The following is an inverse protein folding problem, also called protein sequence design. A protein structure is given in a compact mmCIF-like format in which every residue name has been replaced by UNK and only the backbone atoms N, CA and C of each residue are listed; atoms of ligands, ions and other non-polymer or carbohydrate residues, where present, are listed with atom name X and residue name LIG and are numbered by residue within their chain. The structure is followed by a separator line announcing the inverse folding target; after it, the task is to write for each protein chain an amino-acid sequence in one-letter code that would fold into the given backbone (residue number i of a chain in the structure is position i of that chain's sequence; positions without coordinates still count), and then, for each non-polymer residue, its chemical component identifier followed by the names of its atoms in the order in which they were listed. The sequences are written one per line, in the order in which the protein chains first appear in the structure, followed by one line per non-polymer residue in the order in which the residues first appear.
data_IF_112031303223
#
_entry.id   IF_112031303223
#
_cell.length_a   1.000
_cell.length_b   1.000
_cell.length_c   1.000
_cell.angle_alpha   90.00
_cell.angle_beta   90.00
_cell.angle_gamma   90.00
#
_symmetry.space_group_name_H-M   'P 1'
#
loop_
_entity.id
_entity.type
_entity.pdbx_description
1 polymer ?
#
# COMPACT_ATOMS: atom_id res chain seq x y z
N UNK A 1 10.01 5.23 3.68
CA UNK A 1 9.71 4.68 2.38
C UNK A 1 8.66 5.43 1.05
N UNK A 2 8.87 5.90 0.40
CA UNK A 2 8.09 6.77 -0.38
C UNK A 2 7.23 5.77 -1.01
N UNK A 3 5.50 6.18 -1.83
CA UNK A 3 4.83 5.62 -2.37
C UNK A 3 5.96 4.77 -3.64
N UNK A 4 6.60 6.26 -4.81
CA UNK A 4 6.97 5.73 -5.62
C UNK A 4 7.81 4.50 -5.75
N UNK A 5 8.79 4.26 -4.56
CA UNK A 5 9.43 3.10 -4.15
C UNK A 5 8.57 1.93 -3.99
N UNK A 6 8.03 1.79 -3.47
CA UNK A 6 6.77 0.98 -3.44
C UNK A 6 6.41 0.41 -4.44
N UNK A 7 5.95 1.30 -5.50
CA UNK A 7 5.16 1.07 -6.94
C UNK A 7 5.93 0.54 -7.86
N UNK A 8 7.20 0.69 -8.02
CA UNK A 8 8.73 0.43 -8.41
C UNK A 8 9.42 -0.97 -8.11
N UNK A 9 8.82 -1.17 -6.81
CA UNK A 9 9.44 -2.56 -6.46
C UNK A 9 7.40 -3.73 -6.73
N UNK A 10 6.25 -3.24 -6.99
CA UNK A 10 5.71 -4.12 -6.83
C UNK A 10 6.12 -4.09 -8.14
N UNK A 11 5.95 -3.41 -9.37
CA UNK A 11 6.14 -3.81 -10.93
C UNK A 11 7.85 -4.84 -11.17
N UNK A 12 8.49 -4.04 -10.17
CA UNK A 12 10.24 -5.15 -10.97
C UNK A 12 9.92 -6.61 -10.18
N UNK A 13 8.53 -6.80 -9.22
CA UNK A 13 8.67 -8.37 -8.78
C UNK A 13 7.32 -9.05 -9.44
N UNK A 14 6.48 -8.05 -10.38
CA UNK A 14 5.33 -8.74 -11.32
C UNK A 14 4.16 -8.60 -10.67
N UNK A 15 4.01 -8.03 -9.43
CA UNK A 15 2.84 -7.76 -8.56
C UNK A 15 1.71 -7.34 -9.07
N UNK A 16 0.46 -7.93 -8.76
CA UNK A 16 -0.70 -7.64 -9.46
C UNK A 16 -1.18 -6.57 -8.49
N UNK A 17 -1.01 -6.70 -7.38
CA UNK A 17 -1.70 -5.66 -6.61
C UNK A 17 -0.51 -5.61 -5.39
N UNK A 18 -0.48 -4.27 -4.76
CA UNK A 18 -0.14 -3.42 -3.45
C UNK A 18 -1.57 -2.88 -2.54
N UNK A 19 -1.19 -3.67 -1.36
CA UNK A 19 -1.84 -3.57 -0.11
C UNK A 19 -1.22 -2.94 1.39
N UNK A 20 -1.58 -1.48 1.17
CA UNK A 20 -1.54 -0.72 2.36
C UNK A 20 -2.12 -0.73 3.60
N UNK A 21 -2.01 -1.44 4.47
CA UNK A 21 -2.53 -0.84 6.12
C UNK A 21 -2.10 -0.34 7.20
N UNK A 22 -2.71 0.38 7.71
CA UNK A 22 -2.09 1.32 9.16
C UNK A 22 -1.77 0.06 10.23
N UNK A 23 -0.40 -0.28 10.50
CA UNK A 23 -0.09 -0.83 11.47
C UNK A 23 0.84 -2.64 11.25
N UNK A 24 0.55 -2.35 9.62
CA UNK A 24 1.19 -3.95 9.09
C UNK A 24 2.05 -3.04 8.13
N UNK A 25 3.32 -4.02 7.85
CA UNK A 25 3.93 -3.99 6.66
C UNK A 25 3.25 -3.66 4.87
N UNK A 26 3.73 -2.91 4.22
CA UNK A 26 3.26 -3.01 2.65
C UNK A 26 2.95 -4.72 2.69
N UNK A 27 2.11 -4.85 1.37
CA UNK A 27 2.33 -6.49 1.11
C UNK A 27 2.05 -6.53 -0.46
N UNK A 28 2.46 -6.95 -0.84
CA UNK A 28 2.24 -7.48 -2.41
C UNK A 28 1.82 -8.74 -2.91
N UNK A 29 1.00 -8.66 -3.95
CA UNK A 29 0.34 -10.23 -4.20
C UNK A 29 1.05 -10.57 -5.70
N UNK A 30 2.11 -11.70 -5.66
CA UNK A 30 2.64 -12.24 -6.83
C UNK A 30 2.29 -13.52 -7.35
N UNK A 31 1.83 -13.62 -8.84
CA UNK A 31 0.51 -15.07 -9.02
C UNK A 31 0.21 -15.82 -7.90
N UNK A 32 -1.06 -14.99 -6.93
CA UNK A 32 -2.13 -14.99 -6.35
C UNK A 32 -1.64 -14.92 -4.97
N UNK A 33 0.02 -15.11 -4.80
CA UNK A 33 0.69 -15.33 -3.28
C UNK A 33 0.62 -14.11 -2.39
N UNK A 34 0.20 -13.82 -1.40
CA UNK A 34 0.46 -12.22 -0.69
C UNK A 34 1.82 -12.38 0.23
N UNK A 35 2.62 -11.59 -0.09
CA UNK A 35 4.17 -11.52 0.29
C UNK A 35 3.86 -9.88 1.13
N UNK A 36 4.72 -10.10 2.36
CA UNK A 36 4.93 -9.27 3.29
C UNK A 36 6.39 -7.99 2.82
N UNK A 37 6.19 -7.07 2.29
CA UNK A 37 7.62 -6.29 1.80
C UNK A 37 8.96 -6.20 3.11
N UNK A 38 9.70 -6.83 3.69
CA UNK A 38 10.67 -6.30 4.09
C UNK A 38 11.06 -5.58 5.02
N UNK A 39 10.00 -4.49 5.45
CA UNK A 39 9.83 -2.95 5.82
C UNK A 39 9.39 -2.98 7.53
N UNK A 40 9.77 -1.75 7.75
CA UNK A 40 8.68 -1.96 9.21
C UNK A 40 7.81 -1.50 9.07
N UNK A 41 6.52 -2.02 10.04
CA UNK A 41 5.51 -1.01 9.83
C UNK A 41 5.06 0.03 9.50
N UNK A 42 4.00 0.05 8.82
CA UNK A 42 3.90 1.81 8.83
C UNK A 42 2.65 1.93 9.56
N UNK A 43 2.61 3.11 9.86
CA UNK A 43 1.56 3.84 10.41
C UNK A 43 0.63 4.37 9.70
N UNK A 44 -0.41 5.11 10.61
CA UNK A 44 -1.77 5.54 9.85
C UNK A 44 -1.27 6.91 9.43
N UNK A 45 -0.63 7.87 9.84
CA UNK A 45 0.37 8.89 9.26
C UNK A 45 1.19 8.72 8.19
N UNK A 46 2.14 7.55 7.76
CA UNK A 46 2.86 7.44 6.75
C UNK A 46 1.84 6.66 5.82
N UNK A 47 0.80 5.94 5.73
CA UNK A 47 0.51 5.43 4.78
C UNK A 47 -1.07 6.78 4.01
N UNK A 48 -1.45 7.54 5.30
CA UNK A 48 -2.15 8.97 4.87
C UNK A 48 -1.02 10.10 3.89
N UNK A 49 0.26 9.86 4.40
CA UNK A 49 0.86 10.72 3.64
C UNK A 49 1.62 10.19 2.20
N UNK A 50 1.38 8.94 2.38
CA UNK A 50 2.35 8.06 0.93
C UNK A 50 0.72 8.35 0.25
N UNK A 51 -0.40 8.21 0.42
CA UNK A 51 -1.15 7.58 -0.85
C UNK A 51 -2.40 8.53 -0.72
N UNK A 52 -2.65 9.42 0.12
CA UNK A 52 -3.97 10.29 -0.01
C UNK A 52 -3.74 11.40 -1.44
N UNK A 53 -2.62 11.61 -1.85
CA UNK A 53 -2.77 12.94 -2.62
C UNK A 53 -2.87 11.85 -4.44
N UNK A 54 -2.52 10.52 -4.32
CA UNK A 54 -2.96 9.97 -5.68
C UNK A 54 -4.25 9.19 -5.32
N UNK A 55 -4.44 8.79 -4.56
CA UNK A 55 -6.46 8.61 -4.37
C UNK A 55 -7.57 9.47 -4.92
N UNK A 56 -8.47 8.67 -5.54
CA UNK A 56 -9.97 9.67 -5.76
C UNK A 56 -10.69 9.16 -4.54
N UNK A 57 -11.59 10.44 -4.40
CA UNK A 57 -12.77 10.34 -3.75
C UNK A 57 -13.21 9.32 -3.10
N UNK A 58 -13.13 8.27 -4.10
CA UNK A 58 -13.91 6.87 -3.37
C UNK A 58 -12.88 6.08 -2.81
N UNK A 59 -11.67 6.34 -2.95
CA UNK A 59 -10.53 5.76 -2.37
C UNK A 59 -10.01 6.17 -0.72
N UNK A 60 -10.50 7.65 -0.94
CA UNK A 60 -10.08 8.39 0.02
C UNK A 60 -11.17 8.21 1.21
N UNK A 61 -12.12 7.99 0.83
CA UNK A 61 -12.96 7.21 2.06
C UNK A 61 -13.57 6.28 2.43
N UNK A 62 -12.87 5.43 1.37
CA UNK A 62 -12.92 3.81 1.49
C UNK A 62 -11.56 3.39 3.02
N UNK A 63 -10.33 4.42 2.75
CA UNK A 63 -9.26 4.29 3.43
C UNK A 63 -9.75 4.99 4.99
N UNK A 64 -10.27 6.20 4.71
CA UNK A 64 -10.76 6.30 6.14
C UNK A 64 -11.63 5.61 7.23
N UNK A 65 -12.58 5.07 6.34
CA UNK A 65 -13.02 4.11 6.79
C UNK A 65 -12.28 3.06 7.72
N UNK A 66 -11.53 2.26 6.70
CA UNK A 66 -10.97 0.90 7.13
C UNK A 66 -9.53 1.17 7.27
N UNK A 67 -8.73 2.14 6.75
CA UNK A 67 -7.29 2.11 7.02
C UNK A 67 -6.47 1.46 6.36
N UNK A 68 -7.25 1.20 5.59
CA UNK A 68 -6.15 0.34 4.09
C UNK A 68 -6.58 0.66 2.96
N UNK A 69 -5.78 0.33 1.61
CA UNK A 69 -5.66 0.61 0.58
C UNK A 69 -5.31 -0.03 -0.31
N UNK A 70 -5.57 -0.62 -1.41
CA UNK A 70 -5.31 -1.78 -2.56
C UNK A 70 -4.77 -0.27 -3.91
N UNK A 71 -3.43 -0.92 -4.58
CA UNK A 71 -3.20 -0.15 -5.89
C UNK A 71 -3.04 -1.24 -6.70
#
# INVERSE_FOLDING_TARGET
MEIAELLAFSVKNKASDLHLSAGMPPMIRVHGDVRKINVPALEHKDVHGMVYDIMNDQQRKHYEENLECDF
#
